data_IF_091254888526
#
_entry.id   IF_091254888526
#
_cell.length_a   1.000
_cell.length_b   1.000
_cell.length_c   1.000
_cell.angle_alpha   90.00
_cell.angle_beta   90.00
_cell.angle_gamma   90.00
#
_symmetry.space_group_name_H-M   'P 1'
#
loop_
_entity.id
_entity.type
_entity.pdbx_description
1 polymer ?
#
# COMPACT_ATOMS: atom_id res chain seq x y z
N UNK A 1 40.66 -22.24 34.64
CA UNK A 1 39.23 -21.77 35.47
C UNK A 1 39.02 -20.43 34.63
N UNK A 2 37.96 -20.47 34.24
CA UNK A 2 36.83 -19.27 34.23
C UNK A 2 37.64 -17.77 33.80
N UNK A 3 37.00 -17.40 32.66
CA UNK A 3 35.87 -16.63 32.41
C UNK A 3 36.49 -14.79 32.86
N UNK A 4 35.37 -13.69 32.29
CA UNK A 4 34.94 -13.59 31.20
C UNK A 4 35.24 -12.40 30.14
N UNK A 5 34.25 -11.87 29.66
CA UNK A 5 34.61 -10.32 28.96
C UNK A 5 35.03 -10.15 27.39
N UNK A 6 34.36 -10.97 26.62
CA UNK A 6 34.19 -10.38 25.25
C UNK A 6 32.41 -10.06 25.22
N UNK A 7 32.37 -8.91 25.81
CA UNK A 7 31.05 -8.35 25.77
C UNK A 7 30.59 -8.02 23.74
N UNK A 8 29.85 -8.07 23.53
CA UNK A 8 28.75 -7.50 22.73
C UNK A 8 28.53 -6.43 22.15
N UNK A 9 29.52 -6.13 20.78
CA UNK A 9 29.30 -5.52 19.86
C UNK A 9 28.55 -5.53 18.99
N UNK A 10 27.01 -5.64 19.50
CA UNK A 10 26.10 -5.58 18.64
C UNK A 10 25.51 -4.09 18.86
N UNK A 11 25.86 -3.18 17.84
CA UNK A 11 25.33 -2.18 17.23
C UNK A 11 25.89 -1.35 15.95
N UNK A 12 24.62 -1.27 15.19
CA UNK A 12 24.96 -0.21 14.10
C UNK A 12 25.65 0.23 12.69
N UNK A 13 24.59 -1.08 11.78
CA UNK A 13 24.85 -0.90 10.09
C UNK A 13 23.93 -2.44 9.54
N UNK A 14 22.61 -1.57 9.96
CA UNK A 14 21.64 -2.50 8.75
C UNK A 14 20.23 -2.35 8.56
N UNK A 15 20.47 -0.77 8.97
CA UNK A 15 19.11 -0.29 8.21
C UNK A 15 18.74 0.47 6.88
N UNK A 16 19.36 -0.03 6.04
CA UNK A 16 19.10 0.45 4.61
C UNK A 16 19.02 -0.59 3.31
N UNK A 17 18.77 -1.92 3.82
CA UNK A 17 18.14 -2.78 2.65
C UNK A 17 16.55 -2.99 2.34
N UNK A 18 15.76 -2.36 3.35
CA UNK A 18 14.30 -2.84 3.45
C UNK A 18 13.28 -2.02 1.83
N UNK A 19 13.94 -1.00 1.60
CA UNK A 19 13.04 -0.35 0.95
C UNK A 19 13.10 -0.72 -0.22
N UNK A 20 14.17 -1.51 -1.06
CA UNK A 20 14.23 -2.36 -2.35
C UNK A 20 13.41 -3.81 -2.24
N UNK A 21 13.43 -4.32 -1.20
CA UNK A 21 12.86 -5.53 -1.12
C UNK A 21 11.23 -5.68 -1.62
N UNK A 22 10.78 -6.66 -2.60
CA UNK A 22 9.75 -6.64 -2.77
C UNK A 22 8.78 -6.82 -2.10
N UNK A 23 8.95 -7.58 -1.18
CA UNK A 23 8.18 -8.16 0.15
C UNK A 23 7.93 -6.48 0.63
N UNK A 24 8.35 -6.08 1.01
CA UNK A 24 8.07 -4.80 1.78
C UNK A 24 7.94 -4.08 1.07
N UNK A 25 7.55 -3.87 -0.53
CA UNK A 25 7.51 -2.35 -0.91
C UNK A 25 5.64 -3.26 -1.13
N UNK A 26 5.90 -4.28 -1.12
CA UNK A 26 4.30 -4.68 -1.56
C UNK A 26 3.43 -4.57 0.07
N UNK A 27 4.10 -5.31 1.41
CA UNK A 27 3.57 -4.64 2.29
C UNK A 27 3.64 -3.41 2.85
N UNK A 28 3.97 -2.49 2.48
CA UNK A 28 3.46 -1.34 2.36
C UNK A 28 2.78 -0.78 1.16
N UNK A 29 2.62 -1.13 -0.02
CA UNK A 29 1.53 -1.03 -0.79
C UNK A 29 0.04 -1.42 0.19
N UNK A 30 0.44 -2.80 0.43
CA UNK A 30 -1.18 -3.06 1.05
C UNK A 30 -1.83 -2.34 2.36
N UNK A 31 -0.86 -1.90 3.21
CA UNK A 31 -1.27 -1.16 4.48
C UNK A 31 -1.67 0.40 3.92
N UNK A 32 -0.95 0.80 3.07
CA UNK A 32 -1.40 2.17 2.22
C UNK A 32 -2.73 2.09 1.36
N UNK A 33 -3.03 1.31 0.74
CA UNK A 33 -4.69 1.18 0.06
C UNK A 33 -5.47 0.82 1.50
N UNK A 34 -4.85 -0.21 2.23
CA UNK A 34 -6.25 -0.55 3.46
C UNK A 34 -6.77 0.97 4.23
N UNK A 35 -5.40 1.61 4.41
CA UNK A 35 -5.68 3.17 5.39
C UNK A 35 -6.79 3.82 4.50
N UNK A 36 -5.90 4.25 2.92
CA UNK A 36 -7.08 5.04 2.19
C UNK A 36 -8.54 4.34 1.88
N UNK A 37 -8.47 3.20 1.68
CA UNK A 37 -10.11 2.92 1.24
C UNK A 37 -10.62 3.27 3.25
N UNK A 38 -10.56 3.08 4.43
CA UNK A 38 -11.05 3.33 5.30
C UNK A 38 -11.38 4.59 5.47
N UNK A 39 -10.28 5.94 4.98
CA UNK A 39 -10.67 7.08 4.75
C UNK A 39 -12.03 7.24 3.48
N UNK A 40 -11.51 7.06 2.66
CA UNK A 40 -12.78 6.66 1.56
C UNK A 40 -13.85 6.11 1.72
N UNK A 41 -14.43 5.27 2.53
CA UNK A 41 -15.38 4.60 3.03
C UNK A 41 -16.01 5.82 3.89
N UNK A 42 -15.25 6.41 5.17
CA UNK A 42 -15.76 7.73 5.50
C UNK A 42 -16.23 8.96 4.72
N UNK A 43 -15.49 9.07 3.79
CA UNK A 43 -15.69 10.69 2.55
C UNK A 43 -17.08 9.60 2.13
N UNK A 44 -17.50 8.78 1.51
CA UNK A 44 -18.85 8.27 0.89
C UNK A 44 -19.56 8.26 1.95
N UNK A 45 -19.37 7.78 2.71
CA UNK A 45 -20.63 8.02 4.23
C UNK A 45 -21.21 9.06 4.52
N UNK A 46 -20.03 10.25 4.67
CA UNK A 46 -20.68 11.72 5.05
C UNK A 46 -21.00 12.50 3.56
N UNK A 47 -20.48 12.39 2.37
CA UNK A 47 -20.89 13.32 1.16
C UNK A 47 -21.93 13.01 0.51
N UNK A 48 -22.44 11.83 0.90
CA UNK A 48 -23.78 11.11 -0.03
C UNK A 48 -23.44 11.38 -1.17
N UNK A 49 -22.64 11.13 -2.45
CA UNK A 49 -21.83 11.54 -3.23
C UNK A 49 -21.61 10.17 -3.96
N UNK A 50 -22.06 10.17 -5.17
CA UNK A 50 -22.21 8.99 -6.31
C UNK A 50 -20.24 9.17 -6.85
N UNK A 51 -19.68 10.04 -6.74
CA UNK A 51 -18.72 10.13 -7.05
C UNK A 51 -17.55 9.52 -5.74
N UNK A 52 -17.95 9.89 -4.96
CA UNK A 52 -17.21 9.81 -3.49
C UNK A 52 -17.32 7.48 -3.17
N UNK A 53 -18.48 7.45 -3.71
CA UNK A 53 -19.13 5.46 -3.24
C UNK A 53 -18.35 4.97 -4.49
N UNK A 54 -17.97 5.52 -5.83
CA UNK A 54 -17.36 5.27 -7.12
C UNK A 54 -15.97 5.02 -6.57
N UNK A 55 -15.06 6.28 -6.34
CA UNK A 55 -13.41 5.93 -5.66
C UNK A 55 -13.70 4.97 -4.13
N UNK A 56 -14.59 5.20 -3.30
CA UNK A 56 -14.55 3.98 -2.45
C UNK A 56 -14.47 2.83 -2.95
N UNK A 57 -15.34 2.45 -3.60
CA UNK A 57 -15.36 1.22 -4.41
C UNK A 57 -14.51 0.49 -5.24
N UNK A 58 -14.03 0.85 -5.99
CA UNK A 58 -12.95 0.98 -7.15
C UNK A 58 -11.65 0.39 -5.67
N UNK A 59 -11.19 1.42 -5.15
CA UNK A 59 -10.30 1.31 -4.17
C UNK A 59 -10.43 -0.23 -3.26
N UNK A 60 -11.47 -0.83 -2.85
CA UNK A 60 -12.04 -1.35 -2.16
C UNK A 60 -11.76 -2.77 -2.91
N UNK A 61 -12.63 -2.69 -4.45
CA UNK A 61 -11.57 -3.68 -5.29
C UNK A 61 -10.16 -4.37 -5.39
N UNK A 62 -9.47 -2.91 -5.53
CA UNK A 62 -7.90 -2.91 -5.42
C UNK A 62 -7.50 -3.78 -4.58
N UNK A 63 -7.58 -3.41 -3.05
CA UNK A 63 -7.69 -3.94 -1.74
C UNK A 63 -7.62 -5.49 -1.57
N UNK A 64 -8.93 -6.36 -2.30
CA UNK A 64 -9.34 -7.21 -1.79
C UNK A 64 -8.41 -8.14 -3.14
N UNK A 65 -8.03 -7.52 -4.81
CA UNK A 65 -7.63 -7.76 -4.97
C UNK A 65 -5.63 -8.16 -5.10
N UNK A 66 -5.45 -7.13 -4.82
CA UNK A 66 -4.09 -6.70 -3.68
C UNK A 66 -3.91 -7.43 -3.09
N UNK A 67 -4.77 -7.54 -1.67
CA UNK A 67 -4.37 -9.09 -0.57
C UNK A 67 -4.53 -10.63 -1.54
N UNK A 68 -4.92 -10.69 -2.10
CA UNK A 68 -4.88 -12.43 -2.67
C UNK A 68 -3.33 -12.19 -3.55
N UNK A 69 -2.86 -11.19 -3.86
CA UNK A 69 -1.74 -11.11 -4.50
C UNK A 69 -0.35 -11.08 -3.44
N UNK A 70 -0.71 -10.79 -2.58
CA UNK A 70 0.35 -10.28 -1.39
C UNK A 70 0.40 -11.70 -0.70
N UNK A 71 -0.68 -12.78 -0.32
CA UNK A 71 -0.94 -13.75 -0.02
C UNK A 71 -0.43 -15.05 -0.91
N UNK A 72 -0.44 -14.80 -2.23
CA UNK A 72 0.26 -15.98 -3.23
C UNK A 72 1.92 -15.36 -2.82
N UNK A 73 2.44 -14.78 -2.92
CA UNK A 73 3.84 -13.88 -2.85
C UNK A 73 4.49 -14.46 -1.00
N UNK A 74 3.39 -15.16 -0.83
CA UNK A 74 4.49 -15.14 0.93
C UNK A 74 4.10 -14.50 1.73
N UNK A 75 3.02 -12.88 2.01
CA UNK A 75 3.26 -11.95 2.44
C UNK A 75 2.01 -12.10 3.84
N UNK A 76 2.52 -13.32 5.03
CA UNK A 76 1.67 -13.42 6.06
C UNK A 76 1.47 -12.11 6.97
N UNK A 77 1.05 -11.00 6.04
CA UNK A 77 1.31 -9.30 7.10
C UNK A 77 -0.15 -8.94 6.96
N UNK A 78 -0.70 -9.70 7.90
CA UNK A 78 -2.09 -8.83 8.57
C UNK A 78 -1.70 -7.46 9.43
N UNK A 79 -0.30 -6.72 8.98
CA UNK A 79 -0.37 -5.80 9.72
C UNK A 79 -1.53 -4.48 10.08
N UNK A 80 -1.59 -4.72 11.11
CA UNK A 80 -3.01 -3.72 11.53
C UNK A 80 -2.42 -2.39 11.00
N UNK A 81 -3.40 -1.56 10.23
CA UNK A 81 -3.32 -0.25 9.16
C UNK A 81 -3.14 0.74 10.91
N UNK A 82 -1.94 1.55 11.36
CA UNK A 82 -2.12 2.60 11.28
C UNK A 82 -2.41 3.51 10.88
N UNK A 83 -3.71 4.43 11.22
CA UNK A 83 -4.55 5.48 10.92
C UNK A 83 -3.65 6.54 11.21
N UNK A 84 -2.44 6.92 10.14
CA UNK A 84 -1.35 7.60 10.17
C UNK A 84 -2.31 9.10 9.00
N UNK A 85 -3.19 10.29 10.12
CA UNK A 85 -3.17 11.28 10.14
C UNK A 85 -2.96 11.91 8.20
N UNK A 86 -2.54 11.33 7.19
CA UNK A 86 -2.03 12.36 5.92
C UNK A 86 -3.08 13.01 5.87
N UNK A 87 -2.37 14.35 5.42
CA UNK A 87 -3.32 15.25 4.93
C UNK A 87 -4.16 15.40 3.34
N UNK A 88 -3.08 14.54 2.83
CA UNK A 88 -3.02 14.15 1.61
C UNK A 88 -4.48 14.15 1.06
N UNK A 89 -5.26 14.05 -0.21
CA UNK A 89 -6.03 13.28 -0.62
C UNK A 89 -6.10 11.79 -0.71
N UNK A 90 -6.55 11.11 -0.46
CA UNK A 90 -6.78 9.70 -0.02
C UNK A 90 -6.56 8.86 -1.02
N UNK A 91 -7.13 9.37 -2.31
CA UNK A 91 -6.80 9.15 -3.78
C UNK A 91 -5.45 9.10 -4.25
N UNK A 92 -4.85 10.43 -4.04
CA UNK A 92 -3.48 10.58 -4.89
C UNK A 92 -2.15 9.93 -4.07
N UNK A 93 -3.00 9.88 -2.38
CA UNK A 93 -2.21 8.76 -1.64
C UNK A 93 -2.02 7.72 -2.16
N UNK A 94 -2.81 6.96 -2.33
CA UNK A 94 -2.49 5.32 -3.41
C UNK A 94 -2.14 5.18 -4.75
N UNK A 95 -2.72 6.49 -5.49
CA UNK A 95 -1.90 6.77 -6.82
C UNK A 95 -0.78 6.31 -7.05
N UNK A 96 0.17 7.14 -5.96
CA UNK A 96 1.59 7.47 -5.57
C UNK A 96 2.35 6.21 -5.32
N UNK A 97 1.63 5.22 -4.45
CA UNK A 97 1.92 4.26 -3.45
C UNK A 97 1.96 3.18 -4.56
N UNK A 98 0.98 3.24 -5.33
CA UNK A 98 0.93 1.65 -6.31
C UNK A 98 1.96 2.72 -8.24
N UNK A 99 2.42 3.93 -7.77
CA UNK A 99 3.36 4.12 -9.17
C UNK A 99 5.00 3.78 -8.54
N UNK A 100 5.25 3.99 -7.08
CA UNK A 100 6.28 3.77 -5.82
C UNK A 100 6.41 2.12 -6.22
N UNK A 101 5.43 1.42 -5.93
CA UNK A 101 5.44 0.01 -5.75
C UNK A 101 6.10 -0.36 -7.62
N UNK A 102 5.58 0.49 -8.47
CA UNK A 102 5.91 -0.44 -9.80
C UNK A 102 7.36 -0.27 -10.43
N UNK A 103 7.89 1.36 -9.67
CA UNK A 103 9.50 1.21 -9.59
C UNK A 103 10.33 0.02 -9.07
N UNK A 104 9.87 -0.72 -8.38
CA UNK A 104 10.63 -1.90 -7.85
C UNK A 104 10.37 -3.13 -8.57
N UNK A 105 11.23 -4.17 -8.46
CA UNK A 105 11.63 -5.15 -9.09
C UNK A 105 10.37 -6.65 -8.63
N UNK A 106 9.63 -5.86 -9.31
CA UNK A 106 8.19 -6.83 -8.55
C UNK A 106 8.39 -8.23 -10.09
N UNK A 107 8.13 -9.29 -9.43
CA UNK A 107 7.60 -10.46 -10.58
C UNK A 107 6.83 -9.90 -11.60
N UNK A 108 6.41 -10.04 -13.09
CA UNK A 108 5.73 -9.87 -14.00
C UNK A 108 4.37 -9.99 -13.64
N UNK A 109 3.55 -11.18 -13.04
CA UNK A 109 2.16 -10.84 -12.97
C UNK A 109 1.92 -9.71 -11.53
N UNK A 110 2.58 -10.00 -10.74
CA UNK A 110 2.05 -8.79 -9.59
C UNK A 110 2.58 -7.10 -10.78
N UNK A 111 3.26 -7.13 -11.41
CA UNK A 111 3.12 -6.00 -12.20
C UNK A 111 2.07 -5.44 -12.98
N UNK A 112 1.55 -6.43 -13.85
CA UNK A 112 0.45 -6.84 -14.65
C UNK A 112 -0.55 -6.23 -13.63
N UNK A 113 -0.68 -6.75 -12.72
CA UNK A 113 -1.89 -6.43 -11.54
C UNK A 113 -2.04 -4.77 -11.03
N UNK A 114 -0.70 -4.74 -10.98
CA UNK A 114 -0.69 -3.24 -10.22
C UNK A 114 -0.59 -2.29 -11.19
N UNK A 115 -0.22 -2.29 -12.49
CA UNK A 115 -0.73 -1.46 -13.54
C UNK A 115 -2.36 -1.47 -14.37
N UNK A 116 -3.18 -2.63 -13.93
CA UNK A 116 -4.62 -2.80 -13.99
C UNK A 116 -5.13 -1.47 -12.94
N UNK A 117 -4.96 -1.45 -11.95
CA UNK A 117 -5.28 -1.37 -10.49
C UNK A 117 -4.82 0.49 -10.80
N UNK A 118 -3.55 0.98 -11.30
CA UNK A 118 -3.62 2.12 -11.25
C UNK A 118 -4.07 2.73 -12.64
N UNK A 119 -4.27 2.03 -13.90
CA UNK A 119 -5.36 2.63 -14.61
C UNK A 119 -6.35 2.62 -14.47
N UNK A 120 -7.13 2.45 -13.66
CA UNK A 120 -8.67 1.82 -12.77
C UNK A 120 -8.74 3.41 -12.12
N UNK A 121 -7.39 3.40 -10.97
CA UNK A 121 -7.18 4.98 -10.45
C UNK A 121 -7.11 5.94 -10.96
N UNK A 122 -6.27 6.22 -11.54
CA UNK A 122 -6.43 7.43 -12.97
C UNK A 122 -7.34 7.98 -13.29
N UNK A 123 -8.70 7.33 -13.76
CA UNK A 123 -9.69 7.40 -14.34
C UNK A 123 -10.90 7.95 -13.42
N UNK A 124 -10.27 7.96 -11.74
CA UNK A 124 -11.00 8.66 -10.96
C UNK A 124 -10.74 9.60 -10.74
N UNK A 125 -8.99 10.40 -10.89
CA UNK A 125 -8.60 11.18 -10.50
C UNK A 125 -9.25 12.62 -11.85
N UNK A 126 -9.46 11.85 -13.08
CA UNK A 126 -10.03 13.20 -14.10
C UNK A 126 -11.28 13.67 -13.67
N UNK A 127 -11.61 14.82 -13.47
CA UNK A 127 -12.94 15.08 -13.51
C UNK A 127 -13.49 14.78 -14.46
N UNK A 128 -14.99 14.29 -14.17
CA UNK A 128 -15.46 13.74 -15.01
C UNK A 128 -16.15 15.28 -15.75
N UNK A 129 -16.27 15.45 -17.19
CA UNK A 129 -16.87 16.84 -17.46
C UNK A 129 -18.29 16.38 -17.54
N UNK A 130 -19.08 17.11 -16.68
CA UNK A 130 -20.61 17.11 -16.39
C UNK A 130 -21.67 17.55 -17.99
#
# INVERSE_FOLDING_TARGET
MRRADETSRVSGRGRRTDQTDPRSVLAHLVRTVRFASVRLELEALKAHSDVAIERWSVVRSCERELALVADAVGHEGHARAHVSAHADPPLEVVTAAYERALRADLPRPVRQVLTHHLHRLHRLSTPRAA
#
